data_IF_456668661708
#
_entry.id   IF_456668661708
#
_cell.length_a   1.000
_cell.length_b   1.000
_cell.length_c   1.000
_cell.angle_alpha   90.00
_cell.angle_beta   90.00
_cell.angle_gamma   90.00
#
_symmetry.space_group_name_H-M   'P 1'
#
loop_
_entity.id
_entity.type
_entity.pdbx_description
1 polymer ?
#
# COMPACT_ATOMS: atom_id res chain seq x y z
N UNK A 1 -13.68 -10.85 10.53
CA UNK A 1 -13.65 -9.58 10.02
C UNK A 1 -14.23 -9.39 9.05
N UNK A 2 -14.66 -7.46 9.16
CA UNK A 2 -15.69 -7.02 8.74
C UNK A 2 -15.96 -7.11 7.18
N UNK A 3 -17.31 -6.87 6.29
CA UNK A 3 -17.44 -7.10 5.18
C UNK A 3 -16.65 -6.35 3.88
N UNK A 4 -16.62 -5.05 4.59
CA UNK A 4 -15.74 -4.07 3.55
C UNK A 4 -13.92 -4.19 3.48
N UNK A 5 -13.77 -4.83 4.78
CA UNK A 5 -12.14 -5.59 5.03
C UNK A 5 -11.98 -6.74 3.77
N UNK A 6 -12.96 -7.68 3.95
CA UNK A 6 -12.81 -8.71 3.45
C UNK A 6 -13.12 -8.27 1.37
N UNK A 7 -14.10 -7.30 1.65
CA UNK A 7 -14.43 -7.08 -0.06
C UNK A 7 -12.70 -6.35 -0.32
N UNK A 8 -12.42 -5.56 0.43
CA UNK A 8 -10.89 -4.48 0.31
C UNK A 8 -10.04 -5.53 -0.12
N UNK A 9 -9.62 -6.38 0.92
CA UNK A 9 -8.52 -7.40 0.55
C UNK A 9 -8.48 -8.25 -0.82
N UNK A 10 -10.45 -8.61 -0.85
CA UNK A 10 -10.20 -9.87 -2.19
C UNK A 10 -9.75 -8.66 -3.43
N UNK A 11 -9.93 -7.55 -3.20
CA UNK A 11 -9.89 -7.15 -4.32
C UNK A 11 -8.41 -6.43 -4.70
N UNK A 12 -8.29 -5.98 -3.87
CA UNK A 12 -6.44 -5.99 -3.28
C UNK A 12 -5.71 -7.12 -4.02
N UNK A 13 -5.75 -8.38 -3.56
CA UNK A 13 -5.42 -9.44 -3.85
C UNK A 13 -5.98 -9.83 -5.81
N UNK A 14 -6.81 -9.64 -5.93
CA UNK A 14 -7.02 -9.50 -7.33
C UNK A 14 -5.97 -8.88 -8.09
N UNK A 15 -6.10 -7.00 -8.10
CA UNK A 15 -5.20 -6.15 -8.86
C UNK A 15 -3.77 -6.21 -8.72
N UNK A 16 -3.37 -6.96 -7.55
CA UNK A 16 -1.79 -7.43 -7.53
C UNK A 16 -1.68 -8.86 -7.92
N UNK A 17 -2.52 -9.88 -7.91
CA UNK A 17 -2.36 -11.12 -8.62
C UNK A 17 -1.56 -12.04 -7.32
N UNK A 18 -1.56 -11.98 -5.76
CA UNK A 18 -0.75 -12.42 -4.99
C UNK A 18 -1.99 -12.84 -3.95
N UNK A 19 -1.72 -13.25 -2.93
CA UNK A 19 -2.49 -13.55 -1.59
C UNK A 19 -1.75 -12.20 -0.66
N UNK A 20 -2.54 -11.93 0.25
CA UNK A 20 -2.15 -11.43 1.63
C UNK A 20 -2.46 -11.82 2.69
N UNK A 21 -2.12 -11.37 3.73
CA UNK A 21 -2.25 -11.58 4.74
C UNK A 21 -3.49 -10.51 5.51
N UNK A 22 -4.39 -10.61 6.31
CA UNK A 22 -5.40 -9.35 6.76
C UNK A 22 -5.63 -9.69 8.24
N UNK A 23 -5.62 -8.87 9.22
CA UNK A 23 -6.25 -8.35 10.69
C UNK A 23 -6.89 -7.43 11.08
N UNK A 24 -7.22 -7.56 11.98
CA UNK A 24 -8.03 -5.95 12.63
C UNK A 24 -6.72 -5.69 13.67
N UNK A 25 -6.94 -4.40 13.39
CA UNK A 25 -5.90 -3.22 13.62
C UNK A 25 -6.51 -1.87 14.46
N UNK A 26 -5.76 -1.30 15.03
CA UNK A 26 -5.26 0.28 14.85
C UNK A 26 -5.06 0.62 13.10
N UNK A 27 -6.30 1.45 12.84
CA UNK A 27 -5.04 2.13 11.50
C UNK A 27 -4.86 3.43 11.59
N UNK A 28 -4.31 4.11 11.61
CA UNK A 28 -3.88 5.24 10.95
C UNK A 28 -3.93 6.13 9.70
N UNK A 29 -5.02 7.18 9.67
CA UNK A 29 -5.37 7.53 8.63
C UNK A 29 -4.70 9.23 8.93
N UNK A 30 -3.86 10.18 7.75
CA UNK A 30 -3.51 11.48 7.73
C UNK A 30 -4.90 12.16 8.50
N UNK A 31 -4.24 13.31 9.41
CA UNK A 31 -5.62 14.00 9.89
C UNK A 31 -6.87 13.96 10.55
N UNK A 32 -6.49 11.75 10.73
CA UNK A 32 -7.29 11.25 11.94
C UNK A 32 -7.25 10.89 12.93
N UNK A 33 -7.40 10.18 14.00
CA UNK A 33 -7.42 9.81 15.31
C UNK A 33 -7.22 8.12 14.70
N UNK A 34 -6.41 7.99 15.28
CA UNK A 34 -6.20 6.20 14.69
C UNK A 34 -7.33 5.78 15.20
N UNK A 35 -7.79 4.71 14.47
CA UNK A 35 -9.81 3.91 14.67
C UNK A 35 -9.26 2.44 14.30
N UNK A 36 -10.45 1.55 14.95
CA UNK A 36 -10.26 0.25 14.97
C UNK A 36 -10.43 -0.07 13.61
N UNK A 37 -10.12 -1.00 13.26
CA UNK A 37 -10.44 -1.64 11.58
C UNK A 37 -9.67 -2.96 10.95
N UNK A 38 -8.96 -2.90 9.79
CA UNK A 38 -8.37 -3.95 9.23
C UNK A 38 -7.10 -3.20 8.81
N UNK A 39 -6.20 -3.78 9.01
CA UNK A 39 -4.25 -3.80 7.60
C UNK A 39 -4.72 -5.13 6.90
N UNK A 40 -4.75 -5.17 5.82
CA UNK A 40 -4.41 -5.82 4.63
C UNK A 40 -2.16 -5.81 4.37
N UNK A 41 -1.87 -6.91 4.30
CA UNK A 41 -0.47 -6.42 3.84
C UNK A 41 0.11 -7.72 2.81
N UNK A 42 0.45 -7.31 2.33
CA UNK A 42 1.15 -8.16 1.19
C UNK A 42 3.13 -8.03 1.37
N UNK A 43 3.45 -8.96 1.20
CA UNK A 43 5.02 -9.07 1.39
C UNK A 43 5.18 -10.35 0.00
N UNK A 44 6.84 -9.24 -0.20
CA UNK A 44 7.41 -10.00 -1.82
C UNK A 44 8.51 -9.46 -2.25
N UNK A 45 8.54 -9.67 -3.19
CA UNK A 45 10.17 -8.64 -3.94
C UNK A 45 9.00 -8.22 -5.49
N UNK A 46 10.36 -7.57 -5.99
CA UNK A 46 9.68 -6.71 -7.44
C UNK A 46 10.04 -7.78 -8.59
N UNK A 47 10.24 -9.09 -8.13
CA UNK A 47 9.97 -10.41 -8.97
C UNK A 47 8.04 -10.45 -9.09
N UNK A 48 7.52 -10.34 -8.14
CA UNK A 48 5.77 -10.25 -7.90
C UNK A 48 4.96 -9.48 -8.32
N UNK A 49 5.41 -7.96 -7.47
CA UNK A 49 5.12 -6.80 -7.86
C UNK A 49 5.68 -5.72 -8.88
N UNK A 50 6.72 -6.17 -9.62
CA UNK A 50 7.55 -5.82 -10.43
C UNK A 50 8.74 -4.40 -10.06
N UNK A 51 9.41 -4.00 -11.11
CA UNK A 51 10.56 -3.11 -10.54
C UNK A 51 9.79 -1.52 -9.94
N UNK A 52 8.62 -1.69 -10.05
CA UNK A 52 8.02 0.28 -10.36
C UNK A 52 6.73 0.34 -8.97
N UNK A 53 7.36 0.62 -7.66
CA UNK A 53 6.62 0.74 -6.46
C UNK A 53 5.36 2.00 -6.87
N UNK A 54 5.39 2.91 -8.03
CA UNK A 54 4.12 3.32 -8.62
C UNK A 54 3.49 2.34 -9.55
N UNK A 55 4.11 2.07 -10.23
CA UNK A 55 3.36 0.95 -11.27
C UNK A 55 2.10 -0.20 -10.11
N UNK A 56 2.54 -0.72 -9.30
CA UNK A 56 1.43 -0.86 -8.09
C UNK A 56 0.68 -0.36 -7.19
N UNK A 57 1.06 1.15 -7.17
CA UNK A 57 -0.14 2.10 -6.66
C UNK A 57 -1.03 2.04 -7.74
N UNK A 58 -0.70 2.34 -8.59
CA UNK A 58 -1.41 2.71 -10.26
C UNK A 58 -2.63 1.52 -10.04
N UNK A 59 -2.49 0.04 -9.91
CA UNK A 59 -2.80 -0.71 -10.21
C UNK A 59 -3.96 -0.35 -8.98
N UNK A 60 -3.64 -0.48 -7.45
CA UNK A 60 -4.04 -0.26 -6.78
C UNK A 60 -5.58 0.84 -6.81
N UNK A 61 -4.72 2.05 -7.23
CA UNK A 61 -5.70 3.74 -7.43
C UNK A 61 -6.48 3.08 -8.12
N UNK A 62 -6.59 2.29 -9.58
CA UNK A 62 -7.54 1.63 -10.99
C UNK A 62 -8.78 1.09 -9.69
N UNK A 63 -8.18 -0.11 -8.82
CA UNK A 63 -8.87 -0.77 -8.50
C UNK A 63 -10.37 0.09 -7.30
N UNK A 64 -9.12 0.79 -6.60
CA UNK A 64 -10.30 1.74 -5.50
C UNK A 64 -11.18 2.94 -6.50
N UNK A 65 -10.82 3.21 -7.34
CA UNK A 65 -11.62 3.95 -8.31
C UNK A 65 -12.92 3.04 -9.04
N UNK A 66 -12.27 2.12 -9.65
CA UNK A 66 -13.26 1.07 -10.38
C UNK A 66 -14.43 0.95 -9.16
N UNK A 67 -14.61 0.80 -7.92
CA UNK A 67 -15.06 0.53 -6.89
C UNK A 67 -15.43 1.80 -5.82
N UNK A 68 -15.66 2.87 -6.93
CA UNK A 68 -16.31 4.08 -6.52
C UNK A 68 -16.15 4.75 -4.77
N UNK A 69 -14.02 4.42 -4.39
CA UNK A 69 -13.17 5.18 -3.51
C UNK A 69 -13.01 6.60 -4.53
N UNK A 70 -13.02 7.93 -4.03
CA UNK A 70 -12.44 8.84 -3.90
C UNK A 70 -11.04 9.27 -3.60
N UNK A 71 -10.25 9.38 -4.50
CA UNK A 71 -8.33 10.06 -3.55
C UNK A 71 -8.74 10.94 -2.91
N UNK A 72 -7.78 10.81 -1.92
CA UNK A 72 -7.41 12.04 -1.00
C UNK A 72 -6.09 12.80 -0.95
N UNK A 73 -6.38 13.41 -1.95
CA UNK A 73 -4.51 14.35 -1.96
C UNK A 73 -4.17 14.56 -0.55
N UNK A 74 -4.56 15.04 0.69
CA UNK A 74 -3.97 15.12 1.49
C UNK A 74 -3.52 13.97 2.57
N UNK A 75 -3.47 13.03 1.75
CA UNK A 75 -3.07 11.73 2.54
C UNK A 75 -2.51 11.35 1.33
N UNK A 76 -1.60 11.59 0.66
CA UNK A 76 -0.65 11.29 -0.78
C UNK A 76 0.70 11.67 0.07
N UNK A 77 1.48 10.68 0.44
CA UNK A 77 2.67 11.38 0.14
C UNK A 77 3.98 10.42 -0.69
N UNK A 78 5.11 10.77 -1.30
CA UNK A 78 5.84 10.61 -2.08
C UNK A 78 7.31 10.30 -1.56
N UNK A 79 7.79 9.17 -1.79
CA UNK A 79 9.03 9.14 -1.38
C UNK A 79 9.92 8.10 -2.41
N UNK A 80 11.33 8.15 -2.32
CA UNK A 80 12.56 7.29 -3.05
C UNK A 80 12.06 6.01 -3.36
N UNK A 81 11.51 5.25 -2.51
CA UNK A 81 11.23 4.02 -2.30
C UNK A 81 10.21 3.36 -1.51
N UNK A 82 9.25 4.32 -2.05
CA UNK A 82 7.91 4.21 -1.77
C UNK A 82 6.57 5.22 -1.63
N UNK A 83 5.59 5.02 -1.73
CA UNK A 83 4.58 5.96 -1.89
C UNK A 83 2.83 5.57 -0.97
N UNK A 84 2.59 6.50 -0.44
CA UNK A 84 1.22 6.21 0.18
C UNK A 84 0.18 7.12 -0.70
N UNK A 85 -0.77 6.72 0.07
CA UNK A 85 -2.60 7.25 -0.98
C UNK A 85 -3.68 7.34 0.23
N UNK A 86 -4.37 8.40 0.33
CA UNK A 86 -5.38 7.92 0.78
C UNK A 86 -6.71 7.92 0.04
N UNK A 87 -7.75 7.79 0.07
CA UNK A 87 -9.11 7.22 -0.25
C UNK A 87 -10.22 7.34 1.10
N UNK A 88 -11.35 8.02 0.63
CA UNK A 88 -12.59 8.08 1.24
C UNK A 88 -13.73 7.45 0.38
N UNK A 89 -14.57 6.76 1.32
CA UNK A 89 -16.24 6.16 0.91
C UNK A 89 -17.23 5.91 1.99
N UNK A 90 -18.19 6.63 1.94
CA UNK A 90 -19.39 6.19 2.84
C UNK A 90 -18.86 6.52 4.04
N UNK A 91 -18.31 7.38 4.37
CA UNK A 91 -17.62 7.87 6.11
C UNK A 91 -16.53 6.75 6.69
N UNK A 92 -16.23 5.54 5.45
CA UNK A 92 -14.82 5.13 5.74
C UNK A 92 -13.34 5.66 5.13
N UNK A 93 -12.40 5.36 5.48
CA UNK A 93 -11.19 5.90 4.89
C UNK A 93 -10.24 4.84 4.53
N UNK A 94 -9.46 4.61 3.43
CA UNK A 94 -8.21 3.48 3.36
C UNK A 94 -7.12 4.17 3.02
N UNK A 95 -6.06 3.70 3.98
CA UNK A 95 -4.58 4.23 3.66
C UNK A 95 -3.85 3.38 2.84
N UNK A 96 -2.99 3.54 1.92
CA UNK A 96 -2.67 2.95 1.26
C UNK A 96 -1.18 2.78 1.55
N UNK A 97 0.07 2.05 1.70
CA UNK A 97 1.62 2.13 1.39
C UNK A 97 2.00 0.96 0.57
N UNK A 98 2.93 1.65 -0.24
CA UNK A 98 3.42 0.99 -0.97
C UNK A 98 4.96 1.50 -0.96
N UNK A 99 5.70 0.64 -0.22
CA UNK A 99 7.34 0.56 -0.02
C UNK A 99 8.20 -0.69 -0.32
N UNK A 100 9.39 -0.30 -0.57
CA UNK A 100 10.31 -1.71 -0.88
C UNK A 100 11.57 -1.22 -0.15
N UNK A 101 12.23 -1.84 0.47
CA UNK A 101 13.34 -2.05 1.22
C UNK A 101 14.68 -2.86 -0.26
N UNK A 102 15.53 -2.61 0.26
CA UNK A 102 16.63 -3.52 -0.20
C UNK A 102 17.47 -4.05 1.32
N UNK A 103 18.25 -5.22 1.04
CA UNK A 103 18.75 -5.97 1.72
C UNK A 103 20.11 -4.76 1.93
N UNK A 104 21.38 -4.93 3.25
CA UNK A 104 22.49 -4.36 3.31
C UNK A 104 23.54 -4.13 2.23
N UNK A 105 24.16 -3.35 2.13
CA UNK A 105 25.29 -3.73 0.55
C UNK A 105 24.40 -3.72 -0.87
N UNK A 106 23.07 -3.81 -1.06
CA UNK A 106 22.55 -3.17 -2.13
C UNK A 106 22.82 -1.87 -2.99
N UNK A 107 22.62 -1.08 -1.93
CA UNK A 107 22.55 -0.10 -2.36
C UNK A 107 23.72 0.92 -0.79
N UNK A 108 24.68 1.88 -1.86
CA UNK A 108 25.62 2.47 -1.19
C UNK A 108 24.73 3.29 0.23
N UNK A 109 24.87 3.25 1.18
CA UNK A 109 24.50 4.24 2.61
C UNK A 109 24.80 5.16 2.33
N UNK A 110 25.57 5.95 1.87
CA UNK A 110 26.92 7.23 1.48
C UNK A 110 25.98 7.63 0.04
N UNK A 111 25.32 7.40 -0.63
CA UNK A 111 24.84 7.69 -1.92
C UNK A 111 23.72 8.08 -2.16
N UNK A 112 23.10 9.32 -2.73
CA UNK A 112 21.74 9.04 -2.97
C UNK A 112 20.99 7.95 -3.43
N UNK A 113 19.55 7.87 -3.35
CA UNK A 113 18.70 6.34 -3.39
C UNK A 113 18.78 6.29 -4.68
N UNK A 114 18.34 7.72 -5.56
CA UNK A 114 18.18 7.95 -6.98
C UNK A 114 19.64 6.59 -7.74
N UNK A 115 20.50 6.32 -7.18
CA UNK A 115 21.66 6.36 -7.57
C UNK A 115 22.01 4.17 -7.87
N UNK A 116 21.05 3.99 -6.97
CA UNK A 116 20.67 2.71 -6.31
C UNK A 116 19.99 2.11 -7.28
N UNK A 117 20.23 1.16 -8.34
CA UNK A 117 19.35 0.56 -9.28
C UNK A 117 19.35 -1.13 -9.05
N UNK A 118 18.62 -1.62 -7.63
CA UNK A 118 18.22 -2.90 -7.40
C UNK A 118 17.40 -3.72 -8.21
N UNK A 119 18.02 -5.03 -8.51
CA UNK A 119 17.59 -5.80 -9.13
C UNK A 119 15.73 -5.89 -8.85
N UNK A 120 14.99 -6.41 -9.41
CA UNK A 120 13.31 -7.11 -8.72
C UNK A 120 13.62 -7.85 -7.51
N UNK A 121 14.44 -9.06 -7.67
CA UNK A 121 14.35 -9.71 -6.43
C UNK A 121 15.68 -9.10 -5.16
N UNK A 122 15.97 -8.00 -5.48
CA UNK A 122 16.41 -7.13 -4.38
C UNK A 122 15.47 -6.39 -4.02
N UNK A 123 14.91 -5.66 -4.30
CA UNK A 123 13.24 -4.99 -4.16
C UNK A 123 12.34 -5.78 -2.99
N UNK A 124 12.57 -5.86 -2.06
CA UNK A 124 11.46 -6.22 -0.66
C UNK A 124 10.41 -5.21 -0.70
N UNK A 125 9.49 -5.61 -1.09
CA UNK A 125 8.20 -4.71 -0.72
C UNK A 125 6.93 -5.38 0.37
N UNK A 126 6.68 -4.37 0.89
CA UNK A 126 5.53 -4.16 2.13
C UNK A 126 4.75 -3.26 1.06
N UNK A 127 3.83 -3.85 1.24
CA UNK A 127 1.94 -3.53 0.43
C UNK A 127 1.20 -3.41 1.77
N UNK A 128 0.67 -2.24 2.03
CA UNK A 128 -0.48 -1.86 3.12
C UNK A 128 -1.39 -1.37 2.56
N UNK A 129 -3.07 -1.77 3.29
CA UNK A 129 -4.01 -1.18 3.02
C UNK A 129 -4.71 -1.58 4.33
N UNK A 130 -4.98 0.00 5.12
CA UNK A 130 -5.27 0.62 6.38
C UNK A 130 -6.86 0.93 6.44
N UNK A 131 -7.56 -0.26 6.49
CA UNK A 131 -9.62 0.63 6.52
C UNK A 131 -9.80 0.96 7.72
N UNK A 132 -10.32 2.10 7.91
CA UNK A 132 -11.16 2.75 9.05
C UNK A 132 -12.82 2.46 8.41
N UNK A 133 -13.22 1.71 9.19
CA UNK A 133 -14.79 1.85 8.77
C UNK A 133 -15.47 3.21 9.02
N UNK A 134 -16.96 2.77 9.11
CA UNK A 134 -17.63 4.26 8.78
C UNK A 134 -17.94 4.41 10.33
N UNK A 135 -17.97 5.30 11.04
CA UNK A 135 -18.24 5.92 12.41
C UNK A 135 -19.83 5.75 12.46
#
# INVERSE_FOLDING_TARGET
MPASCLALKSGAEAALGTHSTAALAAVSYPGQADAPGCLITFTGTGAVFGASFQAVAAKLDTMMQGRGWTSDPNAEADGPTGTALGYHKTGQAVAVSVDYATAKGVCREDAPVASCHPTPTQMKYTITLGLTPAS
#
